data_IF_640117180333
#
_entry.id   IF_640117180333
#
_cell.length_a   1.000
_cell.length_b   1.000
_cell.length_c   1.000
_cell.angle_alpha   90.00
_cell.angle_beta   90.00
_cell.angle_gamma   90.00
#
_symmetry.space_group_name_H-M   'P 1'
#
loop_
_entity.id
_entity.type
_entity.pdbx_description
1 polymer ?
#
# COMPACT_ATOMS: atom_id res chain seq x y z
N UNK A 1 12.66 12.00 47.72
CA UNK A 1 13.95 12.28 47.06
C UNK A 1 13.17 10.59 45.96
N UNK A 2 12.55 11.28 44.56
CA UNK A 2 11.80 10.56 43.85
C UNK A 2 12.66 9.39 42.90
N UNK A 3 11.69 8.29 42.69
CA UNK A 3 12.21 7.30 41.97
C UNK A 3 13.15 7.53 40.58
N UNK A 4 13.76 6.97 40.25
CA UNK A 4 14.40 6.78 38.96
C UNK A 4 13.29 5.44 38.01
N UNK A 5 12.83 6.47 37.33
CA UNK A 5 12.29 5.59 36.33
C UNK A 5 13.04 4.39 35.87
N UNK A 6 12.75 2.77 35.58
CA UNK A 6 13.64 1.87 34.72
C UNK A 6 12.43 1.71 33.16
N UNK A 7 12.35 2.38 32.36
CA UNK A 7 11.75 2.14 31.49
C UNK A 7 12.87 1.33 29.51
N UNK A 8 13.91 1.21 29.71
CA UNK A 8 14.95 1.35 29.07
C UNK A 8 15.42 -0.09 28.18
N UNK A 9 14.44 -1.10 28.67
CA UNK A 9 14.71 -2.78 29.04
C UNK A 9 14.42 -3.40 27.50
N UNK A 10 13.60 -2.68 26.67
CA UNK A 10 12.44 -3.69 26.03
C UNK A 10 12.91 -3.65 24.28
N UNK A 11 13.60 -2.67 23.92
CA UNK A 11 13.98 -2.46 22.51
C UNK A 11 15.70 -3.21 22.13
N UNK A 12 16.44 -3.56 22.69
CA UNK A 12 17.60 -4.08 22.52
C UNK A 12 17.26 -5.58 22.44
N UNK A 13 16.65 -6.01 23.28
CA UNK A 13 15.92 -7.84 22.79
C UNK A 13 15.42 -8.28 21.70
N UNK A 14 14.52 -7.36 21.27
CA UNK A 14 13.62 -7.54 20.14
C UNK A 14 14.44 -7.83 18.50
N UNK A 15 15.40 -6.93 18.49
CA UNK A 15 16.24 -6.78 17.46
C UNK A 15 17.93 -7.71 17.57
N UNK A 16 18.04 -8.18 18.15
CA UNK A 16 18.98 -9.73 18.96
C UNK A 16 18.15 -10.95 18.20
N UNK A 17 17.01 -10.86 18.46
CA UNK A 17 16.28 -12.14 18.05
C UNK A 17 15.29 -12.20 16.24
N UNK A 18 15.01 -10.71 16.07
CA UNK A 18 15.09 -10.75 14.54
C UNK A 18 16.11 -9.42 13.83
N UNK A 19 17.28 -9.83 13.13
CA UNK A 19 18.25 -8.86 12.85
C UNK A 19 17.46 -8.61 11.58
N UNK A 20 17.30 -7.60 11.21
CA UNK A 20 16.68 -6.37 10.47
C UNK A 20 17.78 -5.06 9.98
N UNK A 21 18.21 -4.71 8.84
CA UNK A 21 18.66 -4.07 8.39
C UNK A 21 18.19 -2.22 8.60
N UNK A 22 17.38 -2.04 8.72
CA UNK A 22 16.53 -1.21 9.11
C UNK A 22 16.06 -0.53 10.40
N UNK A 23 16.74 0.54 10.46
CA UNK A 23 16.94 1.26 12.09
C UNK A 23 16.12 1.89 12.65
N UNK A 24 15.32 0.94 13.80
CA UNK A 24 14.29 1.31 14.58
C UNK A 24 14.75 2.12 16.39
N UNK A 25 16.24 2.47 16.16
CA UNK A 25 16.37 2.81 17.64
C UNK A 25 15.94 3.86 17.88
N UNK A 26 15.66 4.00 18.96
CA UNK A 26 14.93 5.88 19.72
C UNK A 26 13.46 5.85 19.20
N UNK A 27 12.92 4.77 18.40
CA UNK A 27 11.12 4.36 18.10
C UNK A 27 10.85 3.58 19.06
N UNK A 28 9.40 4.18 19.54
CA UNK A 28 8.55 2.99 20.22
C UNK A 28 8.39 2.16 19.34
N UNK A 29 8.14 1.00 20.20
CA UNK A 29 7.54 -0.50 19.46
C UNK A 29 5.98 0.19 18.89
N UNK A 30 5.59 -1.28 17.88
CA UNK A 30 4.37 -0.67 17.46
C UNK A 30 3.15 -1.45 18.78
N UNK A 31 2.00 -0.29 18.80
CA UNK A 31 1.39 -1.32 20.23
C UNK A 31 1.18 -2.69 19.43
N UNK A 32 1.64 -3.56 20.97
CA UNK A 32 0.87 -5.16 21.13
C UNK A 32 -0.06 -5.32 20.49
N UNK A 33 -1.49 -4.85 20.51
CA UNK A 33 -2.74 -5.43 19.76
C UNK A 33 -2.71 -4.28 18.22
N UNK A 34 -2.02 -3.70 17.68
CA UNK A 34 -1.86 -3.39 16.72
C UNK A 34 -2.29 -2.19 16.99
N UNK A 35 -2.24 -1.15 15.67
CA UNK A 35 -2.49 0.63 15.88
C UNK A 35 -4.05 0.53 15.77
N UNK A 36 -4.72 0.86 16.73
CA UNK A 36 -5.98 1.47 16.49
C UNK A 36 -6.41 2.57 15.31
N UNK A 37 -7.66 2.19 14.72
CA UNK A 37 -8.34 3.31 13.61
C UNK A 37 -7.71 5.14 13.82
N UNK A 38 -7.70 5.33 15.27
CA UNK A 38 -8.07 6.93 15.37
C UNK A 38 -6.04 6.72 15.35
N UNK A 39 -5.54 6.26 15.58
CA UNK A 39 -3.97 6.08 15.70
C UNK A 39 -3.31 6.51 14.22
N UNK A 40 -4.21 5.34 13.40
CA UNK A 40 -3.97 5.52 11.80
C UNK A 40 -4.21 6.79 11.18
N UNK A 41 -5.35 6.95 11.43
CA UNK A 41 -6.00 8.95 11.54
C UNK A 41 -5.16 9.78 11.66
N UNK A 42 -4.98 9.81 13.05
CA UNK A 42 -3.91 10.78 13.27
C UNK A 42 -2.46 11.05 12.74
N UNK A 43 -1.80 9.77 12.56
CA UNK A 43 -0.82 9.78 11.53
C UNK A 43 -0.96 10.02 10.39
N UNK A 44 -2.20 9.44 9.62
CA UNK A 44 -2.17 10.48 8.50
C UNK A 44 -2.42 11.93 8.46
N UNK A 45 -3.23 12.48 9.38
CA UNK A 45 -3.75 14.09 9.28
C UNK A 45 -2.90 14.53 9.55
N UNK A 46 -2.07 14.13 10.64
CA UNK A 46 -0.55 15.17 11.18
C UNK A 46 0.83 14.56 10.24
N UNK A 47 0.60 13.84 9.07
CA UNK A 47 1.40 13.57 8.19
C UNK A 47 2.68 12.85 8.98
N UNK A 48 2.40 12.24 10.15
CA UNK A 48 3.21 11.41 10.99
C UNK A 48 3.83 10.13 10.35
N UNK A 49 3.70 9.79 9.13
CA UNK A 49 3.39 8.46 8.54
C UNK A 49 4.64 7.23 9.32
N UNK A 50 5.87 8.00 9.43
CA UNK A 50 7.09 7.03 9.56
C UNK A 50 7.28 6.83 11.38
N UNK A 51 5.96 6.99 12.03
CA UNK A 51 5.23 6.86 13.37
C UNK A 51 4.66 5.22 13.20
N UNK A 52 3.87 4.94 11.78
CA UNK A 52 3.13 3.13 11.89
C UNK A 52 4.36 2.82 11.22
N UNK A 53 4.74 1.76 11.40
CA UNK A 53 5.79 0.46 11.41
C UNK A 53 5.23 -0.99 11.64
N UNK A 54 6.18 -1.57 10.91
CA UNK A 54 6.30 -3.22 11.31
C UNK A 54 6.78 -3.57 12.56
N UNK A 55 6.13 -4.70 13.10
CA UNK A 55 7.07 -5.16 14.29
C UNK A 55 8.21 -5.26 13.90
N UNK A 56 9.21 -5.89 14.75
CA UNK A 56 10.58 -6.20 14.23
C UNK A 56 10.94 -7.71 13.37
N UNK A 57 9.76 -8.61 13.86
CA UNK A 57 9.77 -9.95 13.44
C UNK A 57 8.84 -9.18 11.67
N UNK A 58 7.88 -8.66 11.45
CA UNK A 58 7.52 -8.57 10.67
C UNK A 58 8.64 -7.71 9.21
N UNK A 59 9.28 -7.02 10.22
CA UNK A 59 10.55 -6.15 9.12
C UNK A 59 11.06 -7.78 8.78
N UNK A 60 11.59 -7.99 9.42
CA UNK A 60 12.40 -9.05 9.67
C UNK A 60 12.00 -10.07 8.14
N UNK A 61 10.71 -10.53 8.22
CA UNK A 61 10.45 -11.46 7.85
C UNK A 61 10.11 -10.86 6.45
N UNK A 62 9.39 -9.09 6.07
CA UNK A 62 9.78 -8.72 4.66
C UNK A 62 10.71 -8.80 4.13
N UNK A 63 11.71 -8.29 4.79
CA UNK A 63 13.51 -8.23 4.22
C UNK A 63 13.81 -9.60 3.86
N UNK A 64 13.76 -10.76 4.73
CA UNK A 64 13.81 -12.09 4.42
C UNK A 64 13.58 -12.56 2.72
N UNK A 65 12.05 -12.10 2.84
CA UNK A 65 11.20 -12.16 1.48
C UNK A 65 11.73 -11.34 -0.02
N UNK A 66 11.93 -10.36 0.91
CA UNK A 66 12.95 -9.61 -0.46
C UNK A 66 14.22 -9.92 -0.91
N UNK A 67 14.83 -10.78 -0.19
CA UNK A 67 16.17 -11.81 -0.41
C UNK A 67 16.05 -12.83 -0.78
N UNK A 68 14.60 -13.48 -1.28
CA UNK A 68 14.53 -14.12 -1.70
C UNK A 68 14.53 -14.05 -3.44
N UNK A 69 13.81 -12.75 -4.05
CA UNK A 69 13.68 -12.12 -5.35
C UNK A 69 14.90 -12.23 -6.08
N UNK A 70 14.43 -12.90 -7.20
CA UNK A 70 15.78 -13.03 -8.27
C UNK A 70 16.15 -11.93 -9.01
N UNK A 71 17.30 -11.41 -8.09
CA UNK A 71 17.89 -10.23 -9.26
C UNK A 71 18.73 -10.47 -10.53
N UNK A 72 18.86 -11.37 -10.88
CA UNK A 72 18.78 -11.83 -12.37
C UNK A 72 18.14 -11.47 -13.17
N UNK A 73 17.02 -11.90 -12.52
CA UNK A 73 15.57 -12.33 -13.40
C UNK A 73 14.95 -11.02 -13.17
N UNK A 74 14.83 -10.29 -11.99
CA UNK A 74 13.96 -8.87 -11.88
C UNK A 74 14.84 -7.85 -11.39
N UNK A 75 15.25 -6.68 -12.41
CA UNK A 75 16.12 -5.56 -11.76
C UNK A 75 15.71 -5.02 -10.36
N UNK A 76 14.44 -4.77 -10.10
CA UNK A 76 14.01 -4.42 -8.83
C UNK A 76 12.64 -5.42 -8.43
N UNK A 77 12.50 -5.18 -7.16
CA UNK A 77 11.30 -5.98 -6.27
C UNK A 77 10.06 -5.37 -7.07
N UNK A 78 10.41 -4.00 -7.41
CA UNK A 78 8.21 -3.48 -7.95
C UNK A 78 8.44 -4.37 -9.11
N UNK A 79 9.10 -4.49 -10.04
CA UNK A 79 9.32 -5.69 -11.41
C UNK A 79 9.02 -6.89 -10.79
N UNK A 80 9.22 -7.45 -10.20
CA UNK A 80 9.05 -9.01 -9.46
C UNK A 80 7.35 -8.73 -9.04
N UNK A 81 7.04 -7.39 -8.61
CA UNK A 81 5.62 -7.31 -8.14
C UNK A 81 4.20 -7.32 -9.00
N UNK A 82 4.90 -6.56 -9.87
CA UNK A 82 4.23 -6.19 -11.45
C UNK A 82 4.05 -7.65 -12.26
N UNK A 83 5.67 -7.66 -12.48
CA UNK A 83 5.36 -9.39 -13.51
C UNK A 83 4.61 -10.32 -12.79
N UNK A 84 5.01 -11.31 -11.75
CA UNK A 84 5.05 -11.99 -10.86
C UNK A 84 3.48 -11.98 -9.96
N UNK A 85 3.36 -10.71 -8.83
CA UNK A 85 2.09 -10.73 -8.01
C UNK A 85 0.93 -10.49 -8.54
N UNK A 86 0.97 -9.17 -9.52
CA UNK A 86 0.21 -8.45 -10.15
C UNK A 86 -0.17 -9.09 -11.96
N UNK A 87 0.68 -10.33 -12.14
CA UNK A 87 0.48 -10.53 -13.55
C UNK A 87 0.02 -8.93 -15.04
N UNK A 88 1.16 -8.22 -14.38
CA UNK A 88 1.01 -6.69 -15.76
C UNK A 88 2.67 -6.54 -16.25
N UNK A 89 2.70 -8.08 -17.30
CA UNK A 89 4.14 -7.90 -17.95
C UNK A 89 4.43 -7.03 -18.84
N UNK A 90 3.42 -5.90 -19.18
CA UNK A 90 3.52 -5.15 -19.83
C UNK A 90 3.65 -3.82 -19.43
N UNK A 91 4.21 -3.34 -17.72
CA UNK A 91 4.04 -2.35 -16.98
C UNK A 91 5.55 -2.29 -17.85
N UNK A 92 5.57 -0.84 -18.77
CA UNK A 92 5.97 -0.15 -18.60
C UNK A 92 6.07 1.44 -18.20
N UNK A 93 7.31 1.71 -17.12
CA UNK A 93 7.26 3.13 -17.03
C UNK A 93 6.47 4.19 -18.33
N UNK A 94 6.02 5.18 -18.60
CA UNK A 94 6.48 5.98 -19.56
C UNK A 94 7.85 6.58 -19.84
N UNK A 95 8.19 6.88 -18.46
CA UNK A 95 9.73 7.29 -18.89
C UNK A 95 10.53 6.42 -19.08
N UNK A 96 10.69 5.16 -19.04
CA UNK A 96 11.30 4.28 -19.57
C UNK A 96 11.09 4.37 -21.26
N UNK A 97 10.24 4.30 -21.90
CA UNK A 97 9.70 4.56 -22.97
C UNK A 97 10.02 5.16 -24.31
N UNK A 98 10.53 6.66 -23.65
CA UNK A 98 11.24 7.32 -23.81
C UNK A 98 12.52 7.67 -24.16
N UNK A 99 13.43 6.71 -23.84
CA UNK A 99 14.64 6.31 -23.70
C UNK A 99 15.15 5.69 -25.23
N UNK A 100 14.20 4.99 -25.84
CA UNK A 100 14.55 4.01 -26.70
C UNK A 100 13.57 4.84 -27.84
N UNK A 101 13.41 5.93 -27.69
CA UNK A 101 12.42 6.66 -29.06
C UNK A 101 13.71 7.51 -29.83
N UNK A 102 14.82 7.34 -30.37
CA UNK A 102 15.56 8.01 -30.75
C UNK A 102 15.21 9.20 -31.40
N UNK A 103 15.13 10.35 -31.21
CA UNK A 103 15.60 11.74 -32.42
C UNK A 103 14.61 12.42 -33.52
N UNK A 104 13.09 11.99 -32.42
CA UNK A 104 12.23 13.45 -33.24
C UNK A 104 11.76 14.33 -32.34
N UNK A 105 11.71 15.64 -32.70
CA UNK A 105 11.38 16.55 -31.90
C UNK A 105 9.54 16.59 -31.88
N UNK A 106 9.13 16.85 -30.66
CA UNK A 106 8.42 17.87 -30.17
C UNK A 106 7.49 17.65 -28.77
N UNK A 107 7.37 18.84 -28.12
CA UNK A 107 7.11 19.04 -26.53
C UNK A 107 7.39 18.27 -25.34
N UNK A 108 7.61 19.07 -24.74
CA UNK A 108 7.54 18.79 -22.67
C UNK A 108 6.18 18.14 -22.49
N UNK A 109 6.05 16.72 -22.75
CA UNK A 109 4.65 16.25 -22.46
C UNK A 109 4.63 16.36 -20.60
N UNK A 110 3.74 17.02 -20.17
CA UNK A 110 3.90 16.98 -18.59
C UNK A 110 3.81 15.67 -17.71
N UNK A 111 4.27 15.33 -16.94
CA UNK A 111 4.14 13.89 -16.37
C UNK A 111 2.70 13.86 -16.28
N UNK A 112 1.71 14.67 -16.14
CA UNK A 112 -0.12 14.18 -16.34
C UNK A 112 -0.10 13.83 -17.09
N UNK A 113 0.44 14.04 -18.49
CA UNK A 113 -0.20 14.10 -20.02
C UNK A 113 0.49 12.55 -20.01
N UNK A 114 1.81 12.22 -20.26
CA UNK A 114 2.26 10.27 -19.93
C UNK A 114 1.11 9.86 -19.36
N UNK A 115 0.66 9.56 -17.86
CA UNK A 115 -0.16 9.21 -17.49
C UNK A 115 -1.61 8.95 -17.73
N UNK A 116 -1.73 10.07 -18.70
CA UNK A 116 -3.54 9.85 -19.23
C UNK A 116 -3.19 9.13 -20.04
N UNK A 117 -2.14 8.34 -21.38
CA UNK A 117 -1.97 7.50 -22.11
C UNK A 117 -2.24 5.86 -21.54
N UNK A 118 -1.95 5.77 -20.45
CA UNK A 118 -1.89 4.32 -19.94
C UNK A 118 -3.41 3.89 -19.27
N UNK A 119 -3.43 2.81 -19.96
CA UNK A 119 -4.62 2.18 -19.31
C UNK A 119 -4.58 1.92 -17.68
N UNK A 120 -5.79 2.74 -16.90
CA UNK A 120 -5.85 2.55 -15.65
C UNK A 120 -6.01 0.99 -15.02
N UNK A 121 -4.96 0.91 -14.28
CA UNK A 121 -5.30 -1.29 -13.93
C UNK A 121 -5.02 -0.69 -12.53
N UNK A 122 -6.00 -1.03 -11.52
CA UNK A 122 -5.93 -0.88 -10.38
C UNK A 122 -6.29 -2.15 -9.89
N UNK A 123 -5.21 -2.58 -8.55
CA UNK A 123 -5.70 -3.96 -8.27
C UNK A 123 -5.62 -4.00 -6.67
N UNK A 124 -6.09 -4.53 -5.67
CA UNK A 124 -6.03 -4.26 -4.64
C UNK A 124 -6.32 -5.82 -4.25
N UNK A 125 -4.87 -5.83 -2.79
CA UNK A 125 -4.83 -7.22 -2.74
C UNK A 125 -4.44 -6.65 -0.84
N UNK A 126 -4.67 -7.63 0.03
CA UNK A 126 -4.19 -7.75 1.30
C UNK A 126 -2.85 -7.63 1.49
N UNK A 127 -2.43 -7.16 2.56
CA UNK A 127 -0.83 -6.69 2.72
C UNK A 127 -0.22 -7.77 3.31
N UNK A 128 0.66 -8.62 1.96
CA UNK A 128 1.35 -9.71 2.91
C UNK A 128 2.30 -9.30 4.42
N UNK A 129 2.57 -8.21 4.11
CA UNK A 129 3.94 -7.80 5.33
C UNK A 129 3.50 -6.52 6.00
N UNK A 130 2.11 -6.62 6.72
CA UNK A 130 1.37 -5.81 7.21
C UNK A 130 1.77 -5.18 8.56
N UNK A 131 1.57 -3.32 8.72
CA UNK A 131 1.15 -2.89 10.38
C UNK A 131 0.43 -3.50 10.69
N UNK A 132 1.18 -3.76 12.32
CA UNK A 132 -0.14 -4.72 13.32
C UNK A 132 -1.28 -3.78 13.14
N UNK A 133 -2.55 -4.12 12.99
CA UNK A 133 -3.48 -3.06 13.08
C UNK A 133 -4.37 -3.80 14.19
N UNK A 134 -5.40 -3.27 14.69
CA UNK A 134 -7.01 -4.08 15.61
C UNK A 134 -7.10 -4.94 15.00
N UNK A 135 -7.76 -5.41 15.22
CA UNK A 135 -8.81 -6.85 14.44
C UNK A 135 -9.48 -6.59 14.12
N UNK A 136 -10.24 -5.71 13.85
CA UNK A 136 -11.53 -4.91 13.76
C UNK A 136 -11.12 -3.99 12.29
N UNK A 137 -9.92 -3.97 11.94
CA UNK A 137 -9.04 -2.97 10.72
C UNK A 137 -8.19 -3.98 9.52
N UNK A 138 -8.73 -3.92 8.53
CA UNK A 138 -8.58 -4.66 7.74
C UNK A 138 -7.57 -4.09 6.98
N UNK A 139 -6.39 -4.23 6.56
CA UNK A 139 -5.17 -3.57 5.50
C UNK A 139 -4.66 -4.42 4.03
N UNK A 140 -5.16 -3.71 3.40
CA UNK A 140 -4.92 -4.02 1.97
C UNK A 140 -3.80 -2.65 1.26
N UNK A 141 -3.37 -3.09 0.35
CA UNK A 141 -2.47 -2.19 -0.56
C UNK A 141 -3.17 -1.86 -2.06
N UNK A 142 -3.97 -1.06 -2.56
CA UNK A 142 -4.29 -0.63 -3.48
C UNK A 142 -2.70 -0.51 -4.78
N UNK A 143 -2.67 -1.28 -5.53
CA UNK A 143 -1.69 -1.12 -6.72
C UNK A 143 -2.26 -0.17 -7.79
N UNK A 144 -1.69 0.48 -8.57
CA UNK A 144 -1.90 1.82 -10.10
C UNK A 144 -0.63 1.50 -10.47
N UNK A 145 -1.37 1.20 -11.70
CA UNK A 145 -0.09 1.86 -13.44
C UNK A 145 -0.22 3.33 -12.97
N UNK A 146 -0.73 4.23 -12.28
CA UNK A 146 -0.82 5.69 -12.63
C UNK A 146 0.04 6.61 -11.47
N UNK A 147 0.25 7.49 -11.61
CA UNK A 147 1.39 7.98 -10.55
C UNK A 147 0.48 8.33 -9.43
N UNK A 148 0.31 7.50 -8.27
CA UNK A 148 -0.61 8.34 -6.85
C UNK A 148 0.52 9.39 -6.33
N UNK A 149 1.63 9.72 -6.58
CA UNK A 149 2.45 11.23 -6.17
C UNK A 149 1.98 12.62 -6.93
N UNK A 150 1.11 11.89 -7.56
CA UNK A 150 -0.07 13.03 -8.21
C UNK A 150 -1.31 13.21 -8.09
N UNK A 151 -1.94 14.80 -7.52
CA UNK A 151 -2.47 15.22 -6.76
C UNK A 151 -4.33 14.79 -7.47
N UNK A 152 -3.84 14.63 -9.04
CA UNK A 152 -5.10 14.79 -9.63
C UNK A 152 -5.27 13.25 -9.95
N UNK A 153 -4.16 12.44 -9.62
CA UNK A 153 -4.31 10.88 -9.72
C UNK A 153 -5.59 10.24 -8.39
N UNK A 154 -4.66 11.40 -7.49
CA UNK A 154 -5.20 10.87 -5.98
C UNK A 154 -6.67 11.30 -6.07
N UNK A 155 -7.05 12.81 -6.14
CA UNK A 155 -8.54 13.18 -6.16
C UNK A 155 -9.51 12.16 -6.91
N UNK A 156 -8.53 12.02 -8.31
CA UNK A 156 -9.85 10.99 -9.26
C UNK A 156 -10.15 9.32 -8.08
N UNK A 157 -9.08 9.30 -7.64
CA UNK A 157 -8.87 7.87 -6.91
C UNK A 157 -9.99 8.11 -5.59
N UNK A 158 -9.77 8.94 -4.85
CA UNK A 158 -10.80 9.81 -3.88
C UNK A 158 -12.43 9.92 -4.63
N UNK A 159 -12.70 10.37 -5.69
CA UNK A 159 -14.10 10.48 -6.20
C UNK A 159 -14.28 8.54 -6.39
N UNK A 160 -13.39 8.05 -6.60
CA UNK A 160 -13.95 6.34 -7.22
C UNK A 160 -14.31 5.86 -6.36
N UNK A 161 -13.57 6.02 -4.92
CA UNK A 161 -13.74 5.39 -3.64
C UNK A 161 -15.11 5.68 -3.35
N UNK A 162 -15.75 7.39 -3.24
CA UNK A 162 -16.44 7.46 -2.80
C UNK A 162 -17.44 7.27 -3.30
N UNK A 163 -17.61 6.98 -4.88
CA UNK A 163 -18.48 6.77 -5.79
C UNK A 163 -19.12 5.37 -5.47
N UNK A 164 -18.02 4.20 -5.08
CA UNK A 164 -18.29 2.54 -4.86
C UNK A 164 -18.26 2.40 -3.49
N UNK A 165 -18.21 3.52 -2.38
CA UNK A 165 -18.80 3.10 -1.57
C UNK A 165 -20.62 4.10 -0.97
N UNK A 166 -20.73 4.57 -1.97
CA UNK A 166 -22.12 5.40 -2.45
C UNK A 166 -22.93 4.64 -3.24
N UNK A 167 -22.31 3.38 -3.98
CA UNK A 167 -22.98 2.25 -4.74
C UNK A 167 -23.90 3.52 -5.81
N UNK A 168 -22.76 4.16 -6.44
CA UNK A 168 -23.02 4.33 -7.90
C UNK A 168 -21.79 4.60 -8.73
N UNK A 169 -21.86 4.03 -10.00
CA UNK A 169 -20.83 3.57 -10.85
C UNK A 169 -20.58 4.71 -11.25
N UNK A 170 -19.10 4.58 -11.73
CA UNK A 170 -18.33 5.45 -12.44
C UNK A 170 -17.98 5.23 -14.09
N UNK A 171 -18.74 5.98 -15.04
CA UNK A 171 -18.62 5.41 -16.27
C UNK A 171 -17.22 5.45 -16.63
N UNK A 172 -16.11 6.19 -15.67
CA UNK A 172 -15.00 6.55 -16.55
C UNK A 172 -13.79 5.16 -15.80
N UNK A 173 -14.56 4.13 -14.85
CA UNK A 173 -14.10 3.10 -14.18
C UNK A 173 -13.41 1.86 -15.22
N UNK A 174 -12.81 1.85 -15.83
CA UNK A 174 -12.46 0.13 -16.15
C UNK A 174 -12.91 -0.50 -15.47
N UNK A 175 -13.23 -2.10 -15.88
CA UNK A 175 -13.41 -2.83 -14.72
C UNK A 175 -12.86 -3.85 -13.66
N UNK A 176 -11.66 -3.18 -13.51
CA UNK A 176 -10.37 -3.75 -12.40
C UNK A 176 -10.72 -3.56 -11.04
N UNK A 177 -11.42 -2.08 -10.98
CA UNK A 177 -11.83 -2.17 -9.25
C UNK A 177 -13.20 -2.70 -8.78
N UNK A 178 -14.00 -3.15 -9.62
CA UNK A 178 -15.21 -3.18 -9.47
C UNK A 178 -15.16 -4.43 -7.96
N UNK A 179 -14.32 -4.97 -8.42
CA UNK A 179 -14.75 -6.18 -7.14
C UNK A 179 -13.89 -6.30 -5.86
N UNK A 180 -12.86 -5.37 -5.92
CA UNK A 180 -11.95 -5.33 -4.89
C UNK A 180 -12.36 -4.62 -3.47
N UNK A 181 -13.28 -3.62 -3.94
CA UNK A 181 -13.78 -3.08 -2.44
C UNK A 181 -15.26 -2.95 -2.58
N UNK A 182 -15.81 -3.30 -3.46
CA UNK A 182 -17.31 -3.11 -3.25
C UNK A 182 -17.81 -3.75 -2.12
N UNK A 183 -19.23 -2.91 -1.82
CA UNK A 183 -20.18 -3.15 -0.78
C UNK A 183 -19.88 -5.16 -0.54
N UNK A 184 -20.30 -5.54 -1.77
CA UNK A 184 -20.61 -7.48 -1.53
C UNK A 184 -19.20 -8.55 -1.62
N UNK A 185 -17.69 -7.71 -1.41
CA UNK A 185 -16.75 -8.20 -0.65
C UNK A 185 -16.58 -7.98 0.32
N UNK A 186 -16.85 -6.51 0.98
CA UNK A 186 -16.97 -6.31 2.48
C UNK A 186 -18.01 -5.85 2.87
N UNK A 187 -18.76 -7.03 3.14
CA UNK A 187 -20.20 -6.29 4.01
C UNK A 187 -19.87 -5.24 5.44
N UNK A 188 -20.84 -4.45 5.39
CA UNK A 188 -20.73 -3.78 6.96
C UNK A 188 -21.17 -4.54 8.07
N UNK A 189 -20.57 -4.89 9.05
CA UNK A 189 -20.83 -5.51 10.33
C UNK A 189 -22.33 -4.82 10.63
N UNK A 190 -23.77 -5.89 10.53
CA UNK A 190 -24.72 -5.59 11.10
C UNK A 190 -25.20 -4.16 11.91
N UNK A 191 -25.97 -3.25 11.87
CA UNK A 191 -25.86 -1.93 12.63
C UNK A 191 -24.78 -0.81 12.05
N UNK A 192 -23.95 -1.32 11.37
CA UNK A 192 -22.62 -0.31 11.24
C UNK A 192 -22.92 0.11 10.36
N UNK A 193 -21.53 1.22 10.30
CA UNK A 193 -21.44 1.26 8.78
C UNK A 193 -19.94 1.36 8.56
N UNK A 194 -19.66 0.93 6.79
CA UNK A 194 -18.61 0.66 7.01
C UNK A 194 -17.62 1.63 6.61
N UNK A 195 -16.36 1.63 7.50
CA UNK A 195 -15.41 3.39 7.01
C UNK A 195 -14.16 2.88 6.45
N UNK A 196 -13.48 3.48 5.77
CA UNK A 196 -12.26 3.26 5.30
C UNK A 196 -11.35 4.63 5.47
N UNK A 197 -9.84 4.31 4.95
CA UNK A 197 -8.82 5.46 5.40
C UNK A 197 -7.99 4.83 4.14
N UNK A 198 -7.17 5.98 3.85
CA UNK A 198 -6.14 5.77 2.83
C UNK A 198 -4.84 6.75 3.48
N UNK A 199 -4.00 6.42 2.87
CA UNK A 199 -2.44 7.03 2.31
C UNK A 199 -1.77 6.81 1.13
N UNK A 200 -0.78 7.05 1.01
CA UNK A 200 0.25 7.23 0.00
C UNK A 200 1.86 7.43 1.22
N UNK A 201 2.52 6.10 1.33
CA UNK A 201 4.12 6.54 1.45
C UNK A 201 4.58 8.08 1.07
N UNK A 202 5.14 8.82 1.86
CA UNK A 202 6.15 9.71 1.06
C UNK A 202 6.98 9.19 0.63
N UNK A 203 7.80 9.67 -0.29
CA UNK A 203 9.12 8.69 -0.96
C UNK A 203 10.17 8.06 -0.53
N UNK A 204 10.63 9.04 0.61
CA UNK A 204 11.76 8.35 2.05
C UNK A 204 11.50 7.13 2.49
N UNK A 205 9.52 6.66 2.61
CA UNK A 205 9.13 5.51 3.15
C UNK A 205 8.61 4.38 2.18
N UNK A 206 8.71 4.69 1.37
CA UNK A 206 8.87 3.89 0.34
C UNK A 206 9.49 2.59 -0.38
N UNK A 207 8.84 1.39 0.35
CA UNK A 207 9.70 0.57 -0.05
C UNK A 207 10.12 -0.21 -1.39
N UNK A 208 8.38 -0.33 -2.34
CA UNK A 208 8.39 -0.30 -3.40
C UNK A 208 8.55 1.27 -4.25
N UNK A 209 9.36 1.78 -4.89
CA UNK A 209 9.28 2.98 -5.67
C UNK A 209 8.89 3.00 -7.15
N UNK A 210 8.56 1.85 -7.62
CA UNK A 210 8.49 1.72 -9.28
C UNK A 210 7.16 1.10 -9.69
N UNK A 211 6.50 0.61 -8.68
CA UNK A 211 5.06 0.70 -8.57
C UNK A 211 4.53 1.50 -7.51
N UNK A 212 3.32 2.52 -8.30
CA UNK A 212 2.44 3.08 -7.37
C UNK A 212 1.51 1.93 -6.85
N UNK A 213 1.56 2.63 -5.49
CA UNK A 213 0.35 2.28 -4.20
C UNK A 213 0.05 2.84 -3.27
N UNK A 214 -1.24 2.63 -2.75
CA UNK A 214 -1.69 3.47 -1.66
C UNK A 214 -1.98 2.33 -0.52
N UNK A 215 -1.91 2.56 0.83
CA UNK A 215 -1.78 1.65 1.85
C UNK A 215 -3.65 2.19 2.20
N UNK A 216 -4.23 0.84 2.35
CA UNK A 216 -6.25 1.00 2.21
C UNK A 216 -6.35 0.48 3.17
N UNK A 217 -6.88 0.71 4.70
CA UNK A 217 -7.32 0.45 5.86
C UNK A 217 -8.74 1.02 5.72
N UNK A 218 -9.50 -0.80 6.10
CA UNK A 218 -11.16 -0.59 5.83
C UNK A 218 -11.56 -1.40 7.69
N UNK A 219 -12.50 -0.94 7.99
CA UNK A 219 -13.15 -1.40 9.58
C UNK A 219 -14.74 -1.43 9.04
N UNK A 220 -15.02 -2.43 10.16
CA UNK A 220 -16.79 -2.34 10.65
C UNK A 220 -17.29 -3.14 9.07
N UNK A 221 -16.18 -3.61 8.91
CA UNK A 221 -16.95 -5.05 7.85
C UNK A 221 -16.88 -6.28 8.27
N UNK A 222 -17.65 -7.57 7.67
CA UNK A 222 -17.60 -8.75 8.33
C UNK A 222 -15.94 -8.98 7.61
N UNK A 223 -14.96 -9.81 8.43
CA UNK A 223 -13.98 -10.23 8.21
C UNK A 223 -14.25 -11.49 7.29
N UNK A 224 -13.55 -10.97 5.62
CA UNK A 224 -13.93 -11.76 4.84
C UNK A 224 -12.66 -12.89 5.71
N UNK A 225 -13.48 -14.19 5.29
CA UNK A 225 -12.38 -14.94 4.65
C UNK A 225 -11.02 -14.87 4.21
N UNK A 226 -9.88 -15.28 4.60
CA UNK A 226 -8.85 -14.74 3.87
C UNK A 226 -8.84 -15.48 2.46
N UNK A 227 -9.77 -15.13 1.42
CA UNK A 227 -10.23 -15.43 0.27
C UNK A 227 -8.39 -14.50 -0.31
N UNK A 228 -7.58 -15.59 -0.52
CA UNK A 228 -6.51 -15.30 -1.86
C UNK A 228 -7.41 -15.04 -2.86
N UNK A 229 -8.31 -14.02 -3.24
CA UNK A 229 -8.55 -13.45 -4.16
C UNK A 229 -7.87 -13.61 -5.49
N UNK A 230 -7.77 -15.18 -5.85
CA UNK A 230 -7.07 -15.45 -6.89
C UNK A 230 -8.10 -14.82 -7.94
N UNK A 231 -7.66 -13.70 -8.57
CA UNK A 231 -8.13 -13.64 -10.08
C UNK A 231 -7.57 -14.29 -10.62
N UNK A 232 -8.23 -15.70 -10.93
CA UNK A 232 -8.40 -16.04 -11.81
C UNK A 232 -8.89 -15.87 -12.93
N UNK A 233 -8.53 -15.56 -14.70
CA UNK A 233 -9.02 -15.15 -15.06
C UNK A 233 -10.18 -16.72 -16.28
N UNK A 234 -10.67 -16.23 -16.33
CA UNK A 234 -11.42 -17.40 -17.76
C UNK A 234 -10.38 -17.73 -19.01
#
# INVERSE_FOLDING_TARGET
MPSANDSNTTTATATTLYPHHTDFTGRDPPPTDGYSWDQIKDAIKSNSLHALRRTDKGQYEYEQWQDKIDRKTYKNIGEYIAFVILQWPDLQDPADTVEHVSHTIESPQSKEERYRTIEPRLTLRQNHYPFPVQQSIQYFVLWSTRDMSLLSERTRLDTYLQLQFIGNQDPLAGPIVEKGLSPEVFPPVEGKKKQWMWFVNPIELRSVATVHHIHVFVRDVHPSEPSEVFFERP
#
